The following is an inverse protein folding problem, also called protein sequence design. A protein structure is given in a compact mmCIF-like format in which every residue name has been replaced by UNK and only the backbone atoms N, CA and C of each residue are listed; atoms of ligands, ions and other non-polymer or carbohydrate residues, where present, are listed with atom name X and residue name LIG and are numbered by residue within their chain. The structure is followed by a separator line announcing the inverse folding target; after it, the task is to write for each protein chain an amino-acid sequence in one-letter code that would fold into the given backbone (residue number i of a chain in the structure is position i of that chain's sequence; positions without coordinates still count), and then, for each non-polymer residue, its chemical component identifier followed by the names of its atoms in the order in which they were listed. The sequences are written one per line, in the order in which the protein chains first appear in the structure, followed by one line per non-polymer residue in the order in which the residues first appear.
data_IF_758781508524
#
_entry.id   IF_758781508524
#
_cell.length_a   1.000
_cell.length_b   1.000
_cell.length_c   1.000
_cell.angle_alpha   90.00
_cell.angle_beta   90.00
_cell.angle_gamma   90.00
#
_symmetry.space_group_name_H-M   'P 1'
#
loop_
_entity.id
_entity.type
_entity.pdbx_description
1 polymer ?
#
# COMPACT_ATOMS: atom_id res chain seq x y z
N UNK A 1 16.57 -9.51 -14.67
CA UNK A 1 14.83 -9.16 -14.36
C UNK A 1 15.06 -9.95 -13.24
N UNK A 2 14.21 -8.15 -12.11
CA UNK A 2 13.67 -8.92 -10.60
C UNK A 2 12.70 -9.40 -10.83
N UNK A 3 12.40 -11.24 -10.04
CA UNK A 3 11.21 -11.63 -10.40
C UNK A 3 10.19 -11.31 -9.03
N UNK A 4 8.97 -11.39 -9.22
CA UNK A 4 8.18 -10.99 -7.81
C UNK A 4 8.85 -11.34 -6.67
N UNK A 5 9.35 -10.55 -5.80
CA UNK A 5 9.48 -10.69 -4.21
C UNK A 5 8.47 -10.82 -3.23
N UNK A 6 8.85 -11.56 -2.41
CA UNK A 6 8.09 -11.71 -1.01
C UNK A 6 8.74 -10.63 -0.38
N UNK A 7 7.70 -9.87 0.03
CA UNK A 7 8.25 -8.63 1.15
C UNK A 7 7.43 -8.92 2.56
N UNK A 8 7.57 -8.32 3.58
CA UNK A 8 6.55 -8.12 4.34
C UNK A 8 5.83 -6.98 4.88
N UNK A 9 4.21 -6.61 4.62
CA UNK A 9 3.56 -5.58 4.97
C UNK A 9 4.08 -4.69 5.75
N UNK A 10 4.70 -3.46 6.26
CA UNK A 10 5.41 -2.51 7.13
C UNK A 10 3.64 -2.29 8.00
N UNK A 11 2.49 -2.17 7.80
CA UNK A 11 1.42 -1.73 8.38
C UNK A 11 0.72 -3.06 8.49
N UNK A 12 0.82 -4.19 8.14
CA UNK A 12 -0.17 -5.04 9.16
C UNK A 12 1.03 -6.75 9.55
N UNK A 13 2.00 -6.43 8.76
CA UNK A 13 3.08 -7.64 9.06
C UNK A 13 2.84 -8.78 8.04
N UNK A 14 1.91 -8.90 7.38
CA UNK A 14 1.77 -10.32 6.67
C UNK A 14 2.50 -10.29 5.64
N UNK A 15 3.18 -11.58 5.09
CA UNK A 15 4.04 -11.89 3.92
C UNK A 15 3.28 -11.51 2.74
N UNK A 16 3.55 -10.86 1.84
CA UNK A 16 2.89 -10.79 0.42
C UNK A 16 3.92 -10.91 -0.44
N UNK A 17 3.47 -11.15 -1.63
CA UNK A 17 4.17 -10.89 -2.75
C UNK A 17 3.75 -9.61 -3.54
N UNK A 18 5.30 -8.59 -3.62
CA UNK A 18 5.78 -7.71 -4.41
C UNK A 18 5.18 -8.01 -6.18
N UNK A 19 4.51 -7.74 -7.03
CA UNK A 19 4.51 -7.52 -8.26
C UNK A 19 5.77 -6.77 -8.85
N UNK A 20 6.38 -5.86 -8.37
CA UNK A 20 7.51 -5.29 -9.17
C UNK A 20 7.27 -4.20 -9.57
N UNK A 21 7.40 -4.82 -11.04
CA UNK A 21 6.53 -3.47 -12.54
C UNK A 21 5.33 -3.81 -12.19
N UNK A 22 4.72 -4.90 -11.84
CA UNK A 22 3.23 -4.68 -11.47
C UNK A 22 2.94 -4.49 -9.90
N UNK A 23 3.18 -3.04 -9.54
CA UNK A 23 3.14 -2.81 -8.14
C UNK A 23 1.52 -2.88 -8.14
N UNK A 24 0.91 -2.97 -6.55
CA UNK A 24 -0.68 -3.01 -6.73
C UNK A 24 -0.80 -1.34 -6.76
N UNK A 25 0.37 -0.74 -6.29
CA UNK A 25 -0.06 0.95 -6.18
C UNK A 25 -0.68 1.55 -7.46
N UNK A 26 -0.71 0.91 -8.40
CA UNK A 26 -0.61 1.30 -10.11
C UNK A 26 -1.85 1.13 -10.42
N UNK A 27 -2.47 -0.58 -9.97
CA UNK A 27 -3.15 -1.44 -10.28
C UNK A 27 -4.66 -0.86 -9.17
N UNK A 28 -4.65 -0.26 -8.01
CA UNK A 28 -5.37 -0.34 -7.36
C UNK A 28 -5.78 1.21 -7.29
N UNK A 29 -5.22 1.95 -8.32
CA UNK A 29 -5.83 3.25 -8.58
C UNK A 29 -5.58 4.60 -6.93
N UNK A 30 -4.73 4.33 -6.69
CA UNK A 30 -4.01 4.77 -5.13
C UNK A 30 -3.77 6.37 -5.99
N UNK A 31 -4.13 7.55 -5.42
CA UNK A 31 -3.83 8.53 -5.91
C UNK A 31 -2.71 9.46 -5.12
N UNK A 32 -1.99 10.29 -6.25
CA UNK A 32 -0.92 10.85 -5.19
C UNK A 32 -0.69 11.16 -3.76
N UNK A 33 -2.02 11.85 -3.64
CA UNK A 33 -1.78 12.09 -2.31
C UNK A 33 -1.84 11.12 -1.04
N UNK A 34 -2.29 9.70 -1.40
CA UNK A 34 -2.04 8.52 -0.48
C UNK A 34 -0.74 7.95 -0.68
N UNK A 35 -0.27 8.41 -2.03
CA UNK A 35 1.20 7.53 -2.27
C UNK A 35 2.12 8.52 -1.30
N UNK A 36 1.82 9.34 -1.40
CA UNK A 36 2.95 10.24 -0.43
C UNK A 36 2.39 10.49 0.68
N UNK A 37 1.31 9.95 1.28
CA UNK A 37 1.41 9.02 2.99
C UNK A 37 1.63 8.05 3.10
N UNK A 38 1.75 7.06 2.34
CA UNK A 38 2.34 6.13 2.71
C UNK A 38 4.21 6.36 2.29
N UNK A 39 4.46 6.84 1.45
CA UNK A 39 5.98 6.71 1.64
C UNK A 39 6.53 7.80 2.49
N UNK A 40 5.90 8.58 3.06
CA UNK A 40 6.19 8.96 4.66
C UNK A 40 5.82 8.29 5.48
N UNK A 41 4.97 7.49 6.04
CA UNK A 41 4.79 6.61 6.89
C UNK A 41 5.53 4.90 6.74
N UNK A 42 5.80 4.59 5.47
CA UNK A 42 6.17 3.42 5.27
C UNK A 42 7.79 3.52 4.59
N UNK A 43 8.36 2.74 5.04
CA UNK A 43 9.92 3.06 4.18
C UNK A 43 9.63 1.44 3.27
N UNK A 44 9.12 0.39 3.41
CA UNK A 44 8.57 -0.51 2.95
C UNK A 44 7.09 -0.55 1.92
N UNK A 45 7.08 -1.56 1.16
CA UNK A 45 6.06 -1.93 0.18
C UNK A 45 4.80 -2.22 0.92
N UNK A 46 3.55 -1.80 1.01
CA UNK A 46 2.42 -2.40 1.65
C UNK A 46 1.77 -3.49 1.05
N UNK A 47 0.79 -4.41 1.46
CA UNK A 47 0.14 -5.67 0.46
C UNK A 47 -0.32 -4.97 0.18
N UNK A 48 -1.30 -5.93 -0.97
CA UNK A 48 -2.48 -5.65 -1.87
C UNK A 48 -3.93 -5.07 -0.43
N UNK A 49 -4.23 -5.96 0.29
CA UNK A 49 -4.82 -5.13 1.26
C UNK A 49 -5.46 -4.35 1.86
N UNK A 50 -3.75 -3.79 2.32
CA UNK A 50 -3.50 -2.79 2.94
C UNK A 50 -3.69 -1.43 2.48
N UNK A 51 -2.74 -1.75 0.87
CA UNK A 51 -3.64 -0.63 -0.21
C UNK A 51 -4.69 -0.61 -0.43
N UNK A 52 -5.49 -1.67 -0.65
CA UNK A 52 -7.24 -1.76 -0.94
C UNK A 52 -7.40 -0.82 -0.08
N UNK A 53 -7.33 -1.22 1.23
CA UNK A 53 -8.28 -0.32 2.20
C UNK A 53 -7.59 1.66 1.88
N UNK A 54 -6.17 1.62 2.04
CA UNK A 54 -6.08 3.38 1.12
C UNK A 54 -6.93 3.45 0.01
N UNK A 55 -6.91 3.14 -0.96
CA UNK A 55 -7.91 3.27 -2.45
C UNK A 55 -9.42 3.45 -1.67
N UNK A 56 -9.84 2.63 -0.52
CA UNK A 56 -10.95 2.47 -0.01
C UNK A 56 -11.40 3.91 0.37
N UNK A 57 -10.14 4.76 1.05
CA UNK A 57 -10.15 5.87 1.92
C UNK A 57 -10.56 5.22 3.39
N UNK A 58 -10.52 4.14 3.45
CA UNK A 58 -10.24 3.00 5.19
C UNK A 58 -9.07 3.33 5.79
N UNK A 59 -7.58 3.46 5.20
CA UNK A 59 -6.45 3.79 5.18
C UNK A 59 -5.97 4.90 4.53
N UNK A 60 -5.60 6.06 5.45
CA UNK A 60 -4.53 7.10 4.59
C UNK A 60 -4.57 8.47 5.15
N UNK A 61 -4.63 9.84 4.54
CA UNK A 61 -4.36 10.73 5.23
C UNK A 61 -5.69 11.72 6.08
N UNK A 62 -6.33 10.91 5.46
CA UNK A 62 -7.67 11.41 6.13
C UNK A 62 -8.56 10.50 7.06
N UNK A 63 -8.17 9.50 7.70
CA UNK A 63 -8.25 8.78 7.83
C UNK A 63 -8.94 9.04 9.88
N UNK A 64 -9.73 10.25 9.75
CA UNK A 64 -10.22 11.13 10.65
C UNK A 64 -11.83 10.57 10.89
N UNK A 65 -12.08 8.95 11.48
CA UNK A 65 -13.39 8.29 12.04
C UNK A 65 -14.25 9.24 11.67
N UNK A 66 -15.42 9.28 11.50
CA UNK A 66 -17.06 9.85 11.21
C UNK A 66 -18.10 8.34 11.32
N UNK A 67 -17.79 8.48 12.84
CA UNK A 67 -18.97 7.74 13.72
C UNK A 67 -19.61 6.11 13.40
#
# INVERSE_FOLDING_TARGET
MKGPVEKVCEHCGQPFRCGGYQCWCGTLGITEHQMDWIAARYEDCLCRICLGKVAAGELGPQSSSIF
#
